data_IF_686774395373
#
_entry.id   IF_686774395373
#
_cell.length_a   1.000
_cell.length_b   1.000
_cell.length_c   1.000
_cell.angle_alpha   90.00
_cell.angle_beta   90.00
_cell.angle_gamma   90.00
#
_symmetry.space_group_name_H-M   'P 1'
#
loop_
_entity.id
_entity.type
_entity.pdbx_description
1 polymer ?
#
# COMPACT_ATOMS: atom_id res chain seq x y z
N UNK A 1 13.01 22.68 -28.62
CA UNK A 1 13.76 21.58 -29.35
C UNK A 1 14.98 22.57 -29.31
N UNK A 2 16.43 21.44 -28.50
CA UNK A 2 17.66 22.34 -28.99
C UNK A 2 18.57 20.93 -29.34
N UNK A 3 19.40 20.55 -30.44
CA UNK A 3 19.80 19.83 -30.79
C UNK A 3 21.72 20.92 -30.86
N UNK A 4 22.35 20.25 -30.44
CA UNK A 4 23.70 20.13 -31.15
C UNK A 4 24.79 19.59 -30.25
N UNK A 5 25.19 18.19 -30.26
CA UNK A 5 26.38 17.35 -31.20
C UNK A 5 27.48 17.55 -30.67
N UNK A 6 27.92 16.37 -30.44
CA UNK A 6 29.04 15.44 -30.29
C UNK A 6 30.53 16.66 -30.34
N UNK A 7 31.37 16.47 -29.70
CA UNK A 7 32.62 16.21 -30.44
C UNK A 7 33.69 14.80 -29.74
N UNK A 8 34.11 13.74 -30.66
CA UNK A 8 34.79 12.33 -30.08
C UNK A 8 36.28 12.98 -30.60
N UNK A 9 37.05 11.84 -30.31
CA UNK A 9 38.35 12.16 -30.58
C UNK A 9 39.86 11.62 -29.17
N UNK A 10 40.39 10.80 -29.41
CA UNK A 10 41.37 9.87 -29.89
C UNK A 10 42.43 8.87 -29.84
N UNK A 11 42.05 7.76 -30.07
CA UNK A 11 43.91 7.43 -30.06
C UNK A 11 44.69 6.97 -28.55
N UNK A 12 45.43 6.23 -28.30
CA UNK A 12 45.41 4.98 -28.60
C UNK A 12 46.95 4.49 -27.95
N UNK A 13 46.80 3.01 -27.74
CA UNK A 13 47.84 2.15 -27.11
C UNK A 13 49.49 2.52 -27.06
N UNK A 14 49.69 1.56 -25.61
CA UNK A 14 51.05 1.39 -25.49
C UNK A 14 51.02 -0.31 -24.95
N UNK A 15 51.59 -0.85 -25.41
CA UNK A 15 52.00 -2.28 -24.88
C UNK A 15 52.94 -2.17 -23.69
N UNK A 16 53.21 -3.36 -23.00
CA UNK A 16 54.03 -3.41 -22.22
C UNK A 16 53.84 -4.76 -21.10
N UNK A 17 54.37 -5.54 -21.20
CA UNK A 17 54.53 -6.88 -20.75
C UNK A 17 55.98 -6.64 -19.93
N UNK A 18 56.39 -6.70 -18.85
CA UNK A 18 57.77 -7.48 -17.98
C UNK A 18 57.35 -8.09 -16.67
N UNK A 19 57.89 -9.40 -16.42
CA UNK A 19 57.66 -9.80 -15.34
C UNK A 19 58.94 -9.60 -14.12
N UNK A 20 58.14 -9.79 -12.92
CA UNK A 20 59.56 -10.25 -11.79
C UNK A 20 59.01 -10.36 -10.66
N UNK A 21 57.87 -11.40 -9.43
CA UNK A 21 59.21 -11.80 -8.77
C UNK A 21 58.94 -11.36 -7.40
N UNK A 22 57.97 -12.11 -6.62
CA UNK A 22 58.84 -12.38 -5.46
C UNK A 22 57.45 -11.42 -3.88
N UNK A 23 57.08 -12.03 -3.30
CA UNK A 23 56.21 -11.08 -2.10
C UNK A 23 55.17 -12.00 -1.63
N UNK A 24 54.97 -13.20 -1.19
CA UNK A 24 53.98 -13.74 0.03
C UNK A 24 53.61 -12.38 0.75
N UNK A 25 52.91 -11.65 0.31
CA UNK A 25 52.10 -10.62 1.73
C UNK A 25 50.91 -11.49 2.20
N UNK A 26 51.18 -12.38 3.04
CA UNK A 26 49.88 -12.70 4.06
C UNK A 26 48.80 -11.92 4.43
N UNK A 27 48.20 -11.92 3.33
CA UNK A 27 46.94 -10.80 3.72
C UNK A 27 46.32 -11.54 5.25
N UNK A 28 46.06 -10.86 6.19
CA UNK A 28 45.46 -11.07 7.34
C UNK A 28 44.23 -11.21 7.03
N UNK A 29 44.04 -12.49 6.89
CA UNK A 29 41.81 -13.02 7.07
C UNK A 29 41.64 -11.72 7.93
N UNK A 30 40.59 -10.72 7.51
CA UNK A 30 39.90 -10.41 8.42
C UNK A 30 38.68 -10.83 8.42
N UNK A 31 38.71 -11.49 9.86
CA UNK A 31 37.39 -11.62 10.23
C UNK A 31 36.03 -11.62 9.82
N UNK A 32 35.41 -12.45 8.97
CA UNK A 32 33.97 -11.61 8.92
C UNK A 32 33.68 -12.27 10.30
N UNK A 33 33.43 -11.36 10.75
CA UNK A 33 32.07 -11.23 12.32
C UNK A 33 31.09 -11.19 10.78
N UNK A 34 30.19 -12.40 10.67
CA UNK A 34 29.16 -12.97 10.56
C UNK A 34 28.26 -12.07 11.26
N UNK A 35 27.52 -11.24 10.70
CA UNK A 35 26.20 -10.51 11.44
C UNK A 35 25.07 -11.52 11.54
N UNK A 36 25.22 -12.12 12.95
CA UNK A 36 24.28 -12.78 13.47
C UNK A 36 22.82 -12.33 12.29
N UNK A 37 21.58 -12.76 11.84
CA UNK A 37 20.53 -12.42 11.46
C UNK A 37 20.21 -12.01 12.36
N UNK A 38 19.39 -10.40 12.83
CA UNK A 38 19.13 -9.73 13.21
C UNK A 38 17.37 -10.55 13.42
N UNK A 39 17.77 -11.06 14.54
CA UNK A 39 16.45 -11.92 15.19
C UNK A 39 15.61 -10.64 15.97
N UNK A 40 15.18 -9.55 15.56
CA UNK A 40 13.26 -9.03 15.50
C UNK A 40 12.55 -8.85 14.42
N UNK A 41 11.93 -9.68 13.66
CA UNK A 41 10.77 -10.02 13.31
C UNK A 41 10.17 -10.47 14.69
N UNK A 42 9.50 -9.50 14.84
CA UNK A 42 8.64 -10.12 16.40
C UNK A 42 7.00 -10.50 15.42
N UNK A 43 6.87 -11.80 14.93
CA UNK A 43 6.34 -12.45 14.37
C UNK A 43 4.85 -12.20 15.06
N UNK A 44 3.93 -11.74 14.13
CA UNK A 44 2.56 -11.12 14.54
C UNK A 44 2.05 -12.49 15.34
N UNK A 45 1.31 -12.50 16.38
CA UNK A 45 0.71 -13.45 17.28
C UNK A 45 -1.07 -14.06 16.63
N UNK A 46 -1.36 -13.38 16.01
CA UNK A 46 -2.40 -13.51 15.07
C UNK A 46 -1.77 -13.90 13.86
N UNK A 47 -2.17 -14.74 13.40
CA UNK A 47 -2.06 -15.21 11.57
C UNK A 47 -2.75 -14.06 10.82
N UNK A 48 -2.92 -13.56 9.60
CA UNK A 48 -4.13 -13.01 8.72
C UNK A 48 -4.48 -14.31 7.75
N UNK A 49 -5.41 -15.02 7.83
CA UNK A 49 -6.08 -16.01 6.70
C UNK A 49 -6.70 -16.01 5.49
N UNK A 50 -7.20 -14.89 5.48
CA UNK A 50 -7.83 -14.32 4.26
C UNK A 50 -7.25 -14.04 2.81
N UNK A 51 -7.16 -14.47 2.13
CA UNK A 51 -6.25 -14.41 0.81
C UNK A 51 -5.74 -12.88 0.27
N UNK A 52 -7.29 -12.57 0.17
CA UNK A 52 -7.00 -11.21 -0.48
C UNK A 52 -6.84 -9.66 0.57
N UNK A 53 -6.95 -10.21 2.03
CA UNK A 53 -6.31 -9.11 3.31
C UNK A 53 -4.78 -9.44 3.55
N UNK A 54 -5.06 -10.87 3.49
CA UNK A 54 -3.23 -11.17 2.99
C UNK A 54 -2.38 -10.57 2.12
N UNK A 55 -2.74 -10.69 0.72
CA UNK A 55 -1.75 -10.02 -0.08
C UNK A 55 -2.13 -8.65 -0.21
N UNK A 56 -2.61 -7.58 0.40
CA UNK A 56 -3.04 -6.46 0.89
C UNK A 56 -1.76 -5.87 1.87
N UNK A 57 -2.05 -6.39 3.10
CA UNK A 57 -1.01 -6.71 3.93
C UNK A 57 -0.08 -6.35 3.77
N UNK A 58 0.76 -7.84 3.17
CA UNK A 58 2.12 -8.22 2.57
C UNK A 58 2.20 -6.88 1.79
N UNK A 59 1.47 -6.60 0.56
CA UNK A 59 1.80 -5.53 -0.18
C UNK A 59 2.19 -4.60 0.46
N UNK A 60 1.45 -4.10 2.20
CA UNK A 60 2.08 -3.20 2.64
C UNK A 60 3.20 -2.89 3.57
N UNK A 61 3.92 -3.83 3.33
CA UNK A 61 5.47 -4.05 4.25
C UNK A 61 4.76 -5.36 5.69
N UNK A 62 3.85 -6.07 5.78
CA UNK A 62 2.92 -6.99 6.73
C UNK A 62 3.73 -6.42 8.06
N UNK A 63 4.10 -7.02 8.70
CA UNK A 63 4.10 -6.42 10.31
C UNK A 63 5.14 -5.65 10.77
N UNK A 64 5.95 -5.46 9.44
CA UNK A 64 6.69 -3.81 9.72
C UNK A 64 6.37 -2.92 9.12
N UNK A 65 5.17 -2.95 8.51
CA UNK A 65 4.94 -2.57 7.22
C UNK A 65 3.44 -1.24 8.10
N UNK A 66 2.98 -0.35 7.40
CA UNK A 66 1.86 0.52 7.29
C UNK A 66 1.37 0.33 8.19
N UNK A 67 0.49 -0.72 8.63
CA UNK A 67 -0.60 -1.70 9.25
C UNK A 67 -0.30 -1.99 10.78
N UNK A 68 0.86 -2.48 10.60
CA UNK A 68 1.42 -3.22 12.03
C UNK A 68 0.69 -4.55 11.65
N UNK A 69 1.02 -5.25 13.05
CA UNK A 69 0.64 -6.57 13.22
C UNK A 69 -0.88 -6.98 13.48
N UNK A 70 -1.60 -7.98 13.37
CA UNK A 70 -2.76 -7.87 13.61
C UNK A 70 -3.43 -8.22 14.42
N UNK A 71 -4.72 -7.44 15.06
CA UNK A 71 -5.12 -7.28 16.37
C UNK A 71 -6.28 -8.36 16.81
N UNK A 72 -6.77 -8.96 15.26
CA UNK A 72 -7.96 -9.41 15.54
C UNK A 72 -7.49 -10.89 14.61
N UNK A 73 -8.54 -12.14 14.12
CA UNK A 73 -8.64 -12.90 13.16
C UNK A 73 -9.18 -11.94 12.57
N UNK A 74 -9.86 -12.76 11.31
CA UNK A 74 -10.69 -12.28 10.11
C UNK A 74 -12.02 -12.37 10.67
N UNK A 75 -13.16 -11.43 10.33
CA UNK A 75 -14.40 -11.54 10.33
C UNK A 75 -15.16 -11.18 9.35
N UNK A 76 -16.39 -12.24 9.38
CA UNK A 76 -17.47 -12.02 8.20
C UNK A 76 -17.97 -10.24 8.31
N UNK A 77 -18.36 -9.84 7.33
CA UNK A 77 -18.90 -8.20 7.60
C UNK A 77 -20.41 -8.80 6.84
N UNK A 78 -21.28 -7.94 7.02
CA UNK A 78 -22.75 -8.24 6.54
C UNK A 78 -23.47 -6.78 6.16
N UNK A 79 -23.99 -6.59 5.02
CA UNK A 79 -24.62 -5.33 5.00
C UNK A 79 -26.58 -5.95 5.09
N UNK A 80 -27.14 -5.25 6.14
CA UNK A 80 -28.86 -5.81 5.63
C UNK A 80 -28.66 -7.09 5.96
N UNK A 81 -28.17 -8.01 7.19
CA UNK A 81 -28.03 -8.99 7.40
C UNK A 81 -27.62 -10.30 5.85
N UNK A 82 -27.17 -9.40 4.69
CA UNK A 82 -26.18 -9.87 3.99
C UNK A 82 -25.16 -9.91 3.80
N UNK A 83 -24.30 -11.31 3.60
CA UNK A 83 -22.58 -11.42 3.34
C UNK A 83 -22.07 -10.32 2.78
N UNK A 84 -21.33 -9.67 2.76
CA UNK A 84 -21.36 -8.71 1.86
C UNK A 84 -19.02 -8.66 1.80
N UNK A 85 -18.67 -9.26 2.72
CA UNK A 85 -17.08 -9.56 2.70
C UNK A 85 -16.70 -10.05 3.99
N UNK A 86 -15.14 -9.44 4.27
CA UNK A 86 -14.48 -9.92 5.55
C UNK A 86 -13.85 -8.20 5.33
N UNK A 87 -13.50 -8.33 7.41
CA UNK A 87 -12.43 -7.39 7.81
C UNK A 87 -11.73 -8.29 8.36
N UNK A 88 -10.80 -7.29 8.64
CA UNK A 88 -9.49 -7.71 9.83
C UNK A 88 -8.64 -6.41 10.56
N UNK A 89 -8.73 -6.22 11.56
CA UNK A 89 -7.87 -5.21 12.17
C UNK A 89 -6.63 -5.65 12.67
N UNK A 90 -5.96 -4.88 12.68
CA UNK A 90 -4.33 -4.31 12.66
C UNK A 90 -4.00 -3.03 13.61
N UNK A 91 -2.87 -2.75 14.21
CA UNK A 91 -2.49 -2.23 15.29
C UNK A 91 -2.68 -0.45 14.86
N UNK A 92 -2.56 -0.30 13.70
CA UNK A 92 -2.45 1.17 12.97
C UNK A 92 -3.84 1.22 11.66
N UNK A 93 -4.52 0.26 11.88
CA UNK A 93 -5.94 0.24 10.87
C UNK A 93 -6.57 -0.53 10.41
N UNK A 94 -6.94 -0.97 9.38
CA UNK A 94 -8.01 -2.15 9.13
C UNK A 94 -7.85 -2.36 7.63
N UNK A 95 -7.69 -3.68 7.33
CA UNK A 95 -7.72 -4.41 5.88
C UNK A 95 -9.45 -4.86 5.46
N UNK A 96 -9.65 -4.60 4.72
CA UNK A 96 -11.32 -5.44 4.05
C UNK A 96 -11.45 -5.41 3.02
N UNK A 97 -11.98 -7.23 2.80
CA UNK A 97 -12.05 -7.12 1.27
C UNK A 97 -13.49 -7.15 0.73
N UNK A 98 -13.90 -6.53 -0.51
CA UNK A 98 -15.02 -5.55 -0.28
C UNK A 98 -15.20 -6.21 -1.94
N UNK A 99 -15.84 -7.69 -2.29
CA UNK A 99 -15.93 -7.88 -3.70
C UNK A 99 -17.05 -7.66 -4.67
N UNK A 100 -18.04 -6.83 -3.82
CA UNK A 100 -19.12 -5.93 -4.95
C UNK A 100 -18.44 -5.09 -6.23
N UNK A 101 -17.34 -4.46 -5.87
CA UNK A 101 -16.39 -3.45 -6.70
C UNK A 101 -15.54 -4.51 -7.85
N UNK A 102 -15.39 -5.71 -7.70
CA UNK A 102 -14.44 -6.31 -8.04
C UNK A 102 -13.89 -7.53 -7.06
N UNK A 103 -14.26 -8.50 -7.41
CA UNK A 103 -13.93 -9.66 -6.94
C UNK A 103 -12.12 -9.72 -5.88
N UNK A 104 -11.66 -9.42 -6.60
CA UNK A 104 -10.28 -8.97 -5.14
C UNK A 104 -10.34 -7.53 -5.22
N UNK A 105 -11.11 -6.84 -4.55
CA UNK A 105 -11.48 -5.23 -4.34
C UNK A 105 -11.01 -5.12 -2.83
N UNK A 106 -10.12 -4.67 -2.47
CA UNK A 106 -9.52 -4.81 -1.15
C UNK A 106 -9.56 -3.24 -0.37
N UNK A 107 -9.70 -2.43 0.55
CA UNK A 107 -9.36 -1.50 0.48
C UNK A 107 -8.36 -1.59 2.36
N UNK A 108 -7.46 -0.68 2.62
CA UNK A 108 -6.69 -0.10 3.71
C UNK A 108 -7.08 0.80 4.25
N UNK A 109 -6.83 1.00 5.42
CA UNK A 109 -6.88 2.42 6.07
C UNK A 109 -6.05 2.28 7.57
N UNK A 110 -5.18 3.09 7.58
CA UNK A 110 -3.90 3.26 8.52
C UNK A 110 -3.68 4.85 8.87
N UNK A 111 -3.09 4.95 10.11
CA UNK A 111 -2.72 6.23 10.65
C UNK A 111 -1.36 6.20 10.60
N UNK A 112 -0.77 7.15 9.95
CA UNK A 112 0.83 7.55 9.98
C UNK A 112 1.28 9.00 9.90
N UNK A 113 2.20 9.58 10.76
CA UNK A 113 2.72 11.02 10.58
C UNK A 113 1.92 12.08 10.37
N UNK A 114 0.77 12.13 11.43
CA UNK A 114 -0.59 12.92 11.59
C UNK A 114 -1.76 12.98 9.93
N UNK A 115 -1.31 11.79 9.27
CA UNK A 115 -2.38 11.59 8.29
C UNK A 115 -3.16 10.26 8.26
N UNK A 116 -4.30 10.64 8.41
CA UNK A 116 -5.06 9.00 7.91
C UNK A 116 -5.04 9.12 6.13
N UNK A 117 -4.54 7.53 6.16
CA UNK A 117 -4.16 7.27 4.76
C UNK A 117 -5.18 6.09 4.50
N UNK A 118 -5.64 5.98 2.98
CA UNK A 118 -6.56 5.34 2.39
C UNK A 118 -6.18 4.97 1.00
N UNK A 119 -6.00 3.40 1.13
CA UNK A 119 -5.33 2.83 -0.33
C UNK A 119 -6.92 1.97 -0.97
N UNK A 120 -6.90 1.79 -1.82
CA UNK A 120 -7.87 0.60 -2.27
C UNK A 120 -7.35 -0.04 -3.71
N UNK A 121 -7.21 -1.49 -3.95
CA UNK A 121 -6.61 -2.34 -4.44
C UNK A 121 -7.41 -2.67 -6.20
N UNK A 122 -7.41 -3.35 -6.31
CA UNK A 122 -7.83 -3.49 -8.07
C UNK A 122 -9.54 -3.47 -8.02
N UNK A 123 -10.17 -2.88 -8.87
CA UNK A 123 -11.61 -2.80 -9.31
C UNK A 123 -11.80 -4.35 -10.49
N UNK A 124 -10.46 -4.70 -11.08
CA UNK A 124 -11.16 -5.11 -11.43
C UNK A 124 -11.77 -6.97 -11.80
N UNK A 125 -13.16 -6.77 -13.13
CA UNK A 125 -13.00 -6.09 -14.49
C UNK A 125 -13.30 -5.03 -14.53
N UNK A 126 -14.07 -3.72 -13.63
CA UNK A 126 -14.26 -2.69 -14.01
C UNK A 126 -13.11 -1.81 -13.78
N UNK A 127 -12.93 -0.52 -14.70
CA UNK A 127 -12.17 0.43 -15.08
C UNK A 127 -12.89 1.89 -14.90
N UNK A 128 -12.88 3.10 -14.26
CA UNK A 128 -13.55 4.23 -13.56
C UNK A 128 -12.73 4.78 -14.28
N UNK A 129 -13.40 6.65 -14.78
CA UNK A 129 -12.51 7.14 -14.99
C UNK A 129 -12.51 8.33 -14.09
N UNK A 130 -13.06 7.92 -12.73
CA UNK A 130 -13.12 8.99 -11.68
C UNK A 130 -13.36 8.01 -10.38
N UNK A 131 -12.94 8.01 -9.01
CA UNK A 131 -13.55 7.61 -7.87
C UNK A 131 -14.03 8.61 -6.72
N UNK A 132 -15.21 8.33 -6.62
CA UNK A 132 -15.73 9.38 -5.25
C UNK A 132 -15.10 8.59 -3.99
N UNK A 133 -14.36 9.33 -3.39
CA UNK A 133 -13.90 8.86 -1.76
C UNK A 133 -14.32 9.42 -0.55
N UNK A 134 -14.94 9.10 -0.05
CA UNK A 134 -15.58 9.46 1.29
C UNK A 134 -14.90 9.18 2.75
N UNK A 135 -14.92 10.22 3.39
CA UNK A 135 -14.41 9.84 5.15
C UNK A 135 -15.45 10.18 5.97
N UNK A 136 -15.66 9.70 7.15
CA UNK A 136 -16.15 10.19 8.75
C UNK A 136 -14.77 10.47 9.41
N UNK A 137 -14.92 11.15 10.38
CA UNK A 137 -14.44 11.14 11.71
C UNK A 137 -14.70 11.39 12.66
N UNK A 138 -14.11 11.69 14.43
CA UNK A 138 -15.46 12.38 15.10
C UNK A 138 -14.98 13.97 14.68
N UNK A 139 -14.48 14.70 14.60
CA UNK A 139 -14.32 16.01 14.22
C UNK A 139 -15.28 16.27 12.85
N UNK A 140 -15.19 15.60 12.14
CA UNK A 140 -16.49 15.39 10.76
C UNK A 140 -17.46 14.58 10.52
N UNK A 141 -18.33 14.23 11.56
CA UNK A 141 -19.47 12.79 11.64
C UNK A 141 -20.38 13.16 10.54
N UNK A 142 -20.17 14.28 9.76
CA UNK A 142 -21.20 14.45 8.42
C UNK A 142 -20.60 13.42 7.44
N UNK A 143 -18.79 13.99 7.69
CA UNK A 143 -18.29 13.02 6.78
C UNK A 143 -18.11 14.39 5.18
N UNK A 144 -16.86 13.91 4.16
CA UNK A 144 -15.98 14.83 3.41
C UNK A 144 -16.58 13.83 2.19
N UNK A 145 -16.62 14.27 0.98
CA UNK A 145 -15.77 13.11 -0.06
C UNK A 145 -15.29 14.24 -1.24
N UNK A 146 -14.57 13.59 -1.70
CA UNK A 146 -13.44 14.01 -3.05
C UNK A 146 -13.66 13.05 -4.13
N UNK A 147 -13.58 13.66 -5.23
CA UNK A 147 -13.24 13.08 -6.53
C UNK A 147 -11.93 13.03 -6.72
N UNK A 148 -10.86 11.94 -7.15
CA UNK A 148 -9.47 11.66 -7.37
C UNK A 148 -9.83 10.79 -8.78
N UNK A 149 -8.69 11.11 -9.11
CA UNK A 149 -8.43 10.14 -11.06
C UNK A 149 -9.01 8.92 -10.75
N UNK A 150 -9.40 8.11 -11.59
CA UNK A 150 -9.70 7.05 -12.12
C UNK A 150 -8.71 5.94 -12.37
N UNK A 151 -8.99 4.89 -13.04
CA UNK A 151 -8.56 3.69 -13.27
C UNK A 151 -8.87 2.61 -12.60
N UNK A 152 -7.80 1.90 -12.34
CA UNK A 152 -8.18 0.35 -11.21
C UNK A 152 -7.87 0.38 -9.58
N UNK A 153 -7.28 1.30 -9.67
CA UNK A 153 -6.75 1.22 -7.54
C UNK A 153 -6.30 2.65 -7.40
N UNK A 154 -5.71 2.56 -6.18
CA UNK A 154 -5.64 4.21 -5.70
C UNK A 154 -5.50 4.46 -4.44
N UNK A 155 -5.17 5.46 -3.55
CA UNK A 155 -4.54 5.82 -2.68
C UNK A 155 -5.18 7.72 -2.81
N UNK A 156 -5.35 8.09 -1.46
CA UNK A 156 -5.53 9.33 -0.54
C UNK A 156 -5.20 9.71 0.52
N UNK A 157 -4.55 10.36 1.03
CA UNK A 157 -4.36 10.82 2.59
C UNK A 157 -5.21 12.43 2.53
N UNK A 158 -5.25 12.14 4.21
CA UNK A 158 -5.70 13.19 4.48
C UNK A 158 -5.32 13.62 6.21
N UNK A 159 -5.37 15.21 6.07
CA UNK A 159 -4.50 15.37 7.25
C UNK A 159 -5.68 15.26 8.99
N UNK A 160 -5.04 14.84 9.82
CA UNK A 160 -5.18 14.46 10.93
C UNK A 160 -6.44 16.00 11.76
N UNK A 161 -7.34 15.56 11.90
CA UNK A 161 -7.87 17.03 12.45
C UNK A 161 -8.47 16.52 13.68
N UNK A 162 -8.50 15.45 14.54
CA UNK A 162 -8.53 14.91 15.87
C UNK A 162 -7.84 13.43 15.93
N UNK A 163 -7.39 12.90 17.30
CA UNK A 163 -6.99 11.83 17.69
C UNK A 163 -7.96 10.33 17.20
N UNK A 164 -9.22 10.76 16.81
CA UNK A 164 -10.24 9.56 16.52
C UNK A 164 -9.96 9.06 15.19
N UNK A 165 -10.34 7.92 14.99
CA UNK A 165 -10.40 7.29 13.78
C UNK A 165 -11.33 7.70 12.78
N UNK A 166 -10.64 7.47 11.11
CA UNK A 166 -11.12 8.32 10.23
C UNK A 166 -12.10 6.59 9.25
N UNK A 167 -12.97 6.87 9.01
CA UNK A 167 -13.99 5.68 8.32
C UNK A 167 -14.01 6.20 6.98
N UNK A 168 -13.08 5.25 6.05
CA UNK A 168 -13.51 5.27 4.20
C UNK A 168 -13.90 4.69 3.80
N UNK A 169 -14.17 4.81 2.83
CA UNK A 169 -15.01 4.00 1.45
C UNK A 169 -14.64 4.64 -0.01
N UNK A 170 -14.59 3.99 -0.79
CA UNK A 170 -14.49 4.43 -2.25
C UNK A 170 -15.80 3.53 -3.12
N UNK A 171 -15.82 4.80 -4.32
CA UNK A 171 -17.25 4.41 -4.87
C UNK A 171 -16.50 4.57 -6.70
N UNK A 172 -16.82 4.07 -7.97
CA UNK A 172 -16.11 4.32 -9.09
C UNK A 172 -17.42 4.31 -9.85
N UNK A 173 -16.98 6.00 -10.54
CA UNK A 173 -17.96 5.87 -11.44
C UNK A 173 -17.22 6.44 -13.28
N UNK A 174 -17.65 6.40 -13.97
CA UNK A 174 -17.54 6.87 -15.48
C UNK A 174 -18.47 8.10 -15.78
N UNK A 175 -17.62 8.52 -16.02
CA UNK A 175 -17.74 9.87 -16.68
C UNK A 175 -18.82 10.13 -18.19
N UNK A 176 -19.85 10.32 -18.45
CA UNK A 176 -20.90 10.36 -19.85
C UNK A 176 -20.77 11.77 -20.12
N UNK A 177 -21.48 11.49 -21.57
CA UNK A 177 -21.78 13.05 -22.25
C UNK A 177 -22.72 13.77 -21.50
N UNK A 178 -23.81 13.12 -20.46
CA UNK A 178 -24.88 13.37 -19.67
C UNK A 178 -24.79 12.78 -18.26
N UNK A 179 -23.03 12.94 -17.68
CA UNK A 179 -23.52 12.87 -16.05
C UNK A 179 -22.56 11.51 -15.88
N UNK A 180 -22.87 11.62 -14.51
CA UNK A 180 -21.60 10.58 -13.75
C UNK A 180 -22.44 8.82 -13.07
N UNK A 181 -22.02 8.51 -13.86
CA UNK A 181 -22.80 6.91 -13.53
C UNK A 181 -21.78 5.69 -12.49
N UNK A 182 -22.23 5.40 -11.34
CA UNK A 182 -21.52 4.55 -10.45
C UNK A 182 -22.67 3.77 -9.83
N UNK A 183 -21.84 2.59 -10.54
CA UNK A 183 -22.61 1.38 -10.57
C UNK A 183 -22.96 0.52 -9.78
N UNK A 184 -21.68 0.21 -9.14
CA UNK A 184 -21.23 -1.16 -8.11
C UNK A 184 -21.67 -0.64 -6.43
N UNK A 185 -22.04 0.67 -6.34
CA UNK A 185 -21.77 1.60 -5.05
C UNK A 185 -20.48 1.44 -4.43
N UNK A 186 -20.77 1.61 -3.17
CA UNK A 186 -19.66 2.05 -2.19
C UNK A 186 -18.94 0.65 -1.93
N UNK A 187 -17.95 0.86 -1.65
CA UNK A 187 -17.03 -0.35 -1.29
C UNK A 187 -17.53 -0.56 0.66
N UNK A 188 -17.52 -1.65 1.28
CA UNK A 188 -17.23 -1.54 2.87
C UNK A 188 -16.24 -0.89 3.28
N UNK A 189 -16.13 -0.37 4.15
CA UNK A 189 -15.33 0.58 4.76
C UNK A 189 -14.28 -0.11 5.37
N UNK A 190 -13.30 0.87 5.50
CA UNK A 190 -12.14 0.86 5.84
C UNK A 190 -11.56 1.90 7.25
N UNK A 191 -11.39 1.31 8.16
CA UNK A 191 -11.11 2.56 9.69
C UNK A 191 -9.41 2.40 10.11
N UNK A 192 -9.03 3.67 10.49
CA UNK A 192 -8.07 3.54 10.86
C UNK A 192 -7.68 3.07 12.42
N UNK A 193 -6.82 2.84 12.96
CA UNK A 193 -6.87 2.76 14.38
C UNK A 193 -6.49 3.79 15.02
N UNK A 194 -6.72 4.42 15.74
CA UNK A 194 -6.26 5.22 17.02
C UNK A 194 -5.09 4.62 17.89
N UNK A 195 -3.81 4.86 17.55
CA UNK A 195 -2.22 4.89 18.26
C UNK A 195 -2.36 5.35 19.57
#
# INVERSE_FOLDING_TARGET
>A
MTKLSLNRRLTGVVLGSLLALGGTAAVPAAAQTDAAPSQAQAACSISVTEPHIYKRWDALGGATGWLGCPTTRTKDVYLNNVYAGKRQYFDYGTVTWSPRQGRNMVVAAWQDGGYAYFNWGTTSPYSYDTFLVRWTSAADPNGTQREVGGGTSGRVRVQQRTTGAYTFRVEGCDVGLFGHSCRQGWTLSATTQPS
#
